data_IF_071846246297
#
_entry.id   IF_071846246297
#
_cell.length_a   1.000
_cell.length_b   1.000
_cell.length_c   1.000
_cell.angle_alpha   90.00
_cell.angle_beta   90.00
_cell.angle_gamma   90.00
#
_symmetry.space_group_name_H-M   'P 1'
#
loop_
_entity.id
_entity.type
_entity.pdbx_description
1 polymer ?
#
# COMPACT_ATOMS: atom_id res chain seq x y z
N UNK A 1 -6.62 6.92 -0.60
CA UNK A 1 -6.51 8.36 -0.49
C UNK A 1 -6.84 9.08 -1.66
N UNK A 2 -7.54 10.01 -1.49
CA UNK A 2 -8.39 10.82 -2.73
C UNK A 2 -7.92 11.58 -3.18
N UNK A 3 -6.64 12.46 -3.01
CA UNK A 3 -5.33 13.19 -3.52
C UNK A 3 -4.02 13.03 -4.01
N UNK A 4 -2.96 13.11 -4.74
CA UNK A 4 -1.76 13.16 -5.18
C UNK A 4 -0.88 13.44 -3.69
N UNK A 5 -1.34 14.09 -3.54
CA UNK A 5 -0.54 14.35 -2.18
C UNK A 5 -1.17 13.85 -1.12
N UNK A 6 -0.47 13.42 -0.12
CA UNK A 6 -0.20 13.06 0.82
C UNK A 6 0.24 13.29 2.51
N UNK A 7 -0.01 13.50 3.82
CA UNK A 7 0.71 13.56 4.42
C UNK A 7 0.96 12.19 5.75
N UNK A 8 1.84 11.99 6.15
CA UNK A 8 2.13 11.03 6.49
C UNK A 8 2.95 11.51 8.15
N UNK A 9 1.55 11.17 9.21
CA UNK A 9 2.44 11.43 10.73
C UNK A 9 2.40 10.21 11.43
N UNK A 10 3.11 9.11 10.36
CA UNK A 10 3.73 8.41 11.27
C UNK A 10 3.07 7.48 12.03
N UNK A 11 3.85 6.36 12.88
CA UNK A 11 2.44 5.61 14.08
C UNK A 11 2.06 6.56 15.30
N UNK A 12 3.02 7.98 15.82
CA UNK A 12 3.09 8.63 17.05
C UNK A 12 3.72 7.83 18.03
N UNK A 13 4.79 8.20 18.51
CA UNK A 13 5.44 7.63 19.23
C UNK A 13 6.96 8.11 19.41
N UNK A 14 8.17 6.78 20.26
CA UNK A 14 10.05 7.04 19.85
C UNK A 14 9.87 6.32 18.83
N UNK A 15 9.25 5.53 18.10
CA UNK A 15 9.76 5.13 16.22
C UNK A 15 9.51 5.73 15.36
N UNK A 16 8.36 6.94 15.80
CA UNK A 16 7.77 7.68 14.72
C UNK A 16 8.38 8.35 14.00
N UNK A 17 8.01 8.97 12.84
CA UNK A 17 8.81 9.99 12.17
C UNK A 17 7.73 11.78 12.10
N UNK A 18 8.06 12.74 12.25
CA UNK A 18 7.39 13.95 12.48
C UNK A 18 6.60 13.59 10.67
N UNK A 19 5.38 14.96 10.65
CA UNK A 19 4.54 14.94 9.39
C UNK A 19 5.28 15.11 8.43
N UNK A 20 5.41 14.39 7.83
CA UNK A 20 5.98 14.18 5.92
C UNK A 20 4.89 14.29 4.69
N UNK A 21 5.48 15.18 3.59
CA UNK A 21 4.26 15.02 2.45
C UNK A 21 5.17 14.40 1.79
N UNK A 22 4.50 13.26 1.24
CA UNK A 22 4.65 12.26 0.57
C UNK A 22 3.52 12.59 -1.28
N UNK A 23 3.92 12.26 -2.05
CA UNK A 23 3.67 12.57 -3.36
C UNK A 23 3.64 11.59 -3.95
N UNK A 24 2.05 10.48 -4.69
CA UNK A 24 1.78 9.60 -4.97
C UNK A 24 2.43 9.66 -7.01
N UNK A 25 2.75 9.12 -6.70
CA UNK A 25 3.28 9.20 -8.31
C UNK A 25 2.22 8.83 -9.51
N UNK A 26 2.30 8.61 -11.20
CA UNK A 26 1.49 8.47 -11.96
C UNK A 26 0.74 7.16 -11.58
N UNK A 27 1.44 6.24 -11.31
CA UNK A 27 1.03 4.54 -10.96
C UNK A 27 -0.27 4.72 -9.14
N UNK A 28 -0.24 5.99 -8.98
CA UNK A 28 -1.02 6.71 -7.80
C UNK A 28 -0.75 5.54 -6.49
N UNK A 29 0.70 5.55 -6.48
CA UNK A 29 0.75 4.75 -5.16
C UNK A 29 2.33 5.11 -4.46
N UNK A 30 2.65 5.37 -3.02
CA UNK A 30 3.94 5.99 -3.07
C UNK A 30 4.10 5.48 -1.41
N UNK A 31 5.13 4.89 -0.93
CA UNK A 31 5.52 4.31 0.30
C UNK A 31 6.09 5.46 1.04
N UNK A 32 5.97 5.53 2.96
CA UNK A 32 6.72 6.69 3.22
C UNK A 32 7.86 5.61 3.93
N UNK A 33 9.19 6.45 3.63
CA UNK A 33 10.79 5.65 3.87
C UNK A 33 10.91 5.79 5.55
N UNK A 34 10.19 5.77 6.16
CA UNK A 34 10.54 5.89 7.77
C UNK A 34 9.54 4.96 8.71
N UNK A 35 7.72 4.63 7.78
CA UNK A 35 7.30 4.07 8.75
C UNK A 35 6.86 2.72 7.91
N UNK A 36 7.73 2.36 6.72
CA UNK A 36 6.89 1.29 5.27
C UNK A 36 5.51 1.92 4.91
N UNK A 37 5.05 2.40 5.31
CA UNK A 37 3.65 2.88 5.06
C UNK A 37 3.19 2.86 3.94
N UNK A 38 2.59 2.17 3.34
CA UNK A 38 2.23 2.42 1.76
C UNK A 38 0.97 2.92 1.21
N UNK A 39 0.58 4.19 0.49
CA UNK A 39 -0.48 4.79 0.47
C UNK A 39 -0.71 4.43 -1.22
N UNK A 40 -2.07 4.14 -1.43
CA UNK A 40 -2.91 4.23 -2.56
C UNK A 40 -4.05 5.26 -2.83
N UNK A 41 -3.75 5.68 -4.40
CA UNK A 41 -4.72 6.81 -4.82
C UNK A 41 -6.04 6.24 -4.68
N UNK A 42 -7.29 6.32 -4.61
CA UNK A 42 -8.69 5.49 -5.05
C UNK A 42 -8.89 5.91 -6.12
N UNK A 43 -9.24 4.94 -6.57
CA UNK A 43 -9.22 4.53 -8.27
C UNK A 43 -7.81 3.33 -9.16
N UNK A 44 -6.75 3.87 -7.86
CA UNK A 44 -5.69 2.85 -8.71
C UNK A 44 -5.54 2.17 -7.48
N UNK A 45 -6.65 1.42 -7.45
CA UNK A 45 -6.41 -0.33 -5.86
C UNK A 45 -6.26 -1.20 -6.92
N UNK A 46 -5.31 -1.69 -7.22
CA UNK A 46 -4.78 -2.97 -7.76
C UNK A 46 -5.32 -4.16 -6.36
N UNK A 47 -6.64 -4.29 -6.31
CA UNK A 47 -6.88 -4.83 -5.45
C UNK A 47 -6.32 -6.44 -5.38
N UNK A 48 -4.91 -6.92 -5.33
CA UNK A 48 -4.78 -8.09 -4.46
C UNK A 48 -5.82 -9.08 -4.11
N UNK A 49 -7.06 -9.47 -4.60
CA UNK A 49 -7.48 -10.67 -4.75
C UNK A 49 -6.68 -11.60 -4.50
N UNK A 50 -6.71 -12.44 -3.28
CA UNK A 50 -6.26 -13.38 -3.42
C UNK A 50 -6.61 -14.58 -4.56
N UNK A 51 -8.16 -14.78 -4.75
CA UNK A 51 -8.78 -15.38 -5.88
C UNK A 51 -7.85 -14.76 -7.35
N UNK A 52 -7.72 -13.90 -7.25
CA UNK A 52 -6.87 -13.28 -8.87
C UNK A 52 -5.26 -13.53 -8.66
N UNK A 53 -4.67 -14.38 -8.11
CA UNK A 53 -3.10 -14.27 -8.01
C UNK A 53 -2.79 -15.29 -8.23
N UNK A 54 -2.23 -15.26 -9.91
CA UNK A 54 -1.70 -16.29 -11.18
C UNK A 54 -0.88 -17.47 -9.99
N UNK A 55 -1.38 -18.50 -8.84
CA UNK A 55 -0.01 -18.98 -8.34
C UNK A 55 -1.01 -19.47 -7.13
N UNK A 56 -1.74 -19.69 -7.10
CA UNK A 56 -2.70 -20.90 -5.85
C UNK A 56 -2.72 -21.76 -6.95
N UNK A 57 -1.89 -22.86 -6.64
CA UNK A 57 -2.27 -24.20 -7.07
C UNK A 57 -3.25 -25.19 -5.91
N UNK A 58 -4.47 -24.89 -6.75
CA UNK A 58 -5.97 -25.84 -5.68
C UNK A 58 -5.29 -26.91 -6.42
N UNK A 59 -4.20 -27.92 -5.77
CA UNK A 59 -4.23 -29.17 -6.33
C UNK A 59 -5.06 -30.13 -5.45
N UNK A 60 -6.47 -30.36 -5.30
CA UNK A 60 -6.85 -31.16 -5.20
C UNK A 60 -7.30 -32.91 -5.91
N UNK A 61 -6.18 -33.40 -5.44
CA UNK A 61 -6.09 -35.11 -6.40
C UNK A 61 -4.90 -35.52 -5.54
N UNK A 62 -5.37 -36.53 -4.34
CA UNK A 62 -4.99 -37.03 -4.05
C UNK A 62 -5.93 -38.33 -3.29
N UNK A 63 -5.78 -39.97 -3.57
CA UNK A 63 -6.66 -40.75 -3.67
C UNK A 63 -6.32 -41.55 -2.35
#
# INVERSE_FOLDING_TARGET
>A
VTSRRVSCDGVGGALGHPRVFIELGHDGVAECSYCDRRFVLAGHERKEDERLAPGVYEGSDGH
#
